data_IF_760130948332
#
_entry.id   IF_760130948332
#
_cell.length_a   1.000
_cell.length_b   1.000
_cell.length_c   1.000
_cell.angle_alpha   90.00
_cell.angle_beta   90.00
_cell.angle_gamma   90.00
#
_symmetry.space_group_name_H-M   'P 1'
#
loop_
_entity.id
_entity.type
_entity.pdbx_description
1 polymer ?
#
# COMPACT_ATOMS: atom_id res chain seq x y z
N UNK A 1 20.07 -11.99 -43.42
CA UNK A 1 18.09 -11.96 -43.33
C UNK A 1 18.01 -11.95 -41.65
N UNK A 2 17.95 -10.71 -41.50
CA UNK A 2 17.99 -9.88 -40.17
C UNK A 2 15.84 -9.59 -40.48
N UNK A 3 15.46 -10.56 -39.56
CA UNK A 3 14.43 -10.21 -39.80
C UNK A 3 14.05 -9.72 -38.16
N UNK A 4 13.43 -8.46 -38.42
CA UNK A 4 12.95 -7.23 -37.35
C UNK A 4 11.95 -7.71 -36.22
N UNK A 5 12.11 -8.31 -35.31
CA UNK A 5 12.10 -8.62 -34.20
C UNK A 5 11.03 -7.77 -33.42
N UNK A 6 10.75 -6.38 -34.07
CA UNK A 6 10.13 -5.58 -33.41
C UNK A 6 8.59 -5.78 -34.21
N UNK A 7 8.29 -6.96 -35.02
CA UNK A 7 6.85 -6.79 -35.47
C UNK A 7 5.77 -7.23 -34.43
N UNK A 8 6.09 -7.70 -32.94
CA UNK A 8 4.73 -7.81 -32.53
C UNK A 8 4.18 -6.39 -31.81
N UNK A 9 5.54 -5.31 -31.52
CA UNK A 9 5.29 -4.61 -30.60
C UNK A 9 4.17 -3.44 -31.34
N UNK A 10 4.18 -3.46 -32.76
CA UNK A 10 3.63 -2.81 -33.53
C UNK A 10 2.58 -3.19 -33.81
N UNK A 11 1.73 -3.93 -33.19
CA UNK A 11 0.29 -4.56 -33.60
C UNK A 11 -0.37 -3.36 -33.41
N UNK A 12 -1.92 -2.73 -33.91
CA UNK A 12 -2.93 -1.80 -33.53
C UNK A 12 -3.28 -2.10 -32.22
N UNK A 13 -3.65 -3.13 -32.18
CA UNK A 13 -4.40 -3.79 -30.73
C UNK A 13 -3.67 -3.53 -29.39
N UNK A 14 -2.31 -4.11 -30.07
CA UNK A 14 -1.28 -4.06 -28.79
C UNK A 14 -1.30 -2.27 -28.24
N UNK A 15 -1.12 -1.10 -29.50
CA UNK A 15 -0.59 -0.24 -29.11
C UNK A 15 -2.06 0.10 -28.43
N UNK A 16 -3.05 0.20 -28.86
CA UNK A 16 -4.20 0.42 -28.10
C UNK A 16 -4.71 0.36 -26.66
N UNK A 17 -3.83 -0.92 -26.67
CA UNK A 17 -3.98 -1.57 -24.93
C UNK A 17 -3.44 -0.90 -23.94
N UNK A 18 -1.56 -0.90 -24.75
CA UNK A 18 -0.99 0.27 -23.90
C UNK A 18 -1.30 1.84 -23.72
N UNK A 19 -1.69 2.06 -24.93
CA UNK A 19 -1.89 3.46 -24.57
C UNK A 19 -3.47 3.58 -23.49
N UNK A 20 -4.50 3.06 -23.68
CA UNK A 20 -5.27 3.04 -22.56
C UNK A 20 -4.87 2.59 -21.27
N UNK A 21 -4.11 1.58 -21.10
CA UNK A 21 -3.42 0.52 -19.70
C UNK A 21 -2.48 2.33 -18.99
N UNK A 22 -1.67 2.79 -20.34
CA UNK A 22 -1.25 3.94 -19.67
C UNK A 22 -1.92 5.43 -18.97
N UNK A 23 -2.76 6.16 -19.84
CA UNK A 23 -4.06 6.69 -19.48
C UNK A 23 -4.26 7.03 -18.11
N UNK A 24 -5.15 5.46 -18.08
CA UNK A 24 -5.32 4.85 -17.26
C UNK A 24 -4.51 5.15 -15.53
N UNK A 25 -2.88 4.36 -16.17
CA UNK A 25 -2.37 4.51 -14.96
C UNK A 25 -1.93 5.97 -14.77
N UNK A 26 -1.98 7.11 -15.52
CA UNK A 26 -1.57 8.38 -15.22
C UNK A 26 -2.86 9.05 -14.42
N UNK A 27 -4.04 8.46 -14.84
CA UNK A 27 -4.94 9.03 -14.25
C UNK A 27 -4.87 8.55 -12.68
N UNK A 28 -4.73 7.38 -12.43
CA UNK A 28 -4.89 7.15 -11.06
C UNK A 28 -3.64 7.76 -10.61
N UNK A 29 -2.25 8.30 -10.94
CA UNK A 29 -1.08 8.73 -10.42
C UNK A 29 -1.13 10.02 -10.09
N UNK A 30 -2.31 10.58 -11.09
CA UNK A 30 -2.67 12.16 -11.04
C UNK A 30 -3.93 12.73 -9.73
N UNK A 31 -4.65 11.35 -9.16
CA UNK A 31 -5.59 11.73 -7.99
C UNK A 31 -4.95 11.27 -7.01
N UNK A 32 -4.10 10.16 -7.12
CA UNK A 32 -2.86 9.86 -5.74
C UNK A 32 -2.16 11.17 -5.36
N UNK A 33 -1.69 11.98 -6.51
CA UNK A 33 -0.87 13.02 -6.06
C UNK A 33 -1.33 14.27 -5.46
N UNK A 34 -2.69 14.20 -6.31
CA UNK A 34 -3.99 15.33 -5.78
C UNK A 34 -4.46 15.39 -4.17
N UNK A 35 -4.49 13.88 -3.97
CA UNK A 35 -4.89 12.93 -2.72
C UNK A 35 -3.79 13.88 -1.76
N UNK A 36 -2.47 13.22 -2.35
CA UNK A 36 -1.06 13.94 -1.42
C UNK A 36 -1.49 15.24 -0.68
N UNK A 37 -1.24 16.28 -1.94
CA UNK A 37 -1.56 17.87 -1.71
C UNK A 37 -2.70 18.27 -1.16
N UNK A 38 -3.51 17.44 -0.91
CA UNK A 38 -5.04 17.76 -0.45
C UNK A 38 -4.39 17.66 0.82
N UNK A 39 -3.89 16.32 1.30
CA UNK A 39 -3.79 15.81 2.84
C UNK A 39 -2.56 16.88 3.58
N UNK A 40 -1.82 17.09 3.06
CA UNK A 40 -0.54 18.04 3.30
C UNK A 40 -1.33 20.07 3.22
N UNK A 41 -1.90 20.26 2.32
CA UNK A 41 -2.63 21.55 2.46
C UNK A 41 -3.67 21.61 4.02
N UNK A 42 -4.37 20.14 3.87
CA UNK A 42 -5.27 20.34 5.05
C UNK A 42 -4.22 19.76 6.78
N UNK A 43 -3.48 19.24 6.69
CA UNK A 43 -2.16 19.26 7.87
C UNK A 43 -1.81 20.61 8.50
N UNK A 44 -1.37 21.11 7.34
CA UNK A 44 -0.71 22.49 7.56
C UNK A 44 -1.47 23.46 7.71
N UNK A 45 -3.06 23.24 8.24
CA UNK A 45 -4.13 23.63 8.31
C UNK A 45 -4.17 24.91 7.63
N UNK A 46 -3.66 24.82 6.48
CA UNK A 46 -4.11 26.07 5.49
C UNK A 46 -5.13 26.04 5.32
N UNK A 47 -6.11 24.88 4.74
CA UNK A 47 -7.47 24.62 4.48
C UNK A 47 -8.61 23.77 5.83
N UNK A 48 -9.53 24.71 5.65
CA UNK A 48 -10.23 24.55 6.73
C UNK A 48 -11.35 23.37 6.55
N UNK A 49 -11.06 22.37 5.92
CA UNK A 49 -12.01 21.60 5.12
C UNK A 49 -12.25 20.42 5.61
N UNK A 50 -13.07 19.53 5.83
CA UNK A 50 -14.08 18.49 6.43
C UNK A 50 -12.41 17.17 5.90
N UNK A 51 -12.72 16.41 6.60
CA UNK A 51 -11.37 15.07 5.98
C UNK A 51 -12.11 14.69 5.01
N UNK A 52 -13.41 13.99 4.67
CA UNK A 52 -14.34 13.54 3.74
C UNK A 52 -13.83 14.05 2.38
N UNK A 53 -13.70 15.77 2.43
CA UNK A 53 -13.45 16.65 1.53
C UNK A 53 -12.25 16.32 0.87
N UNK A 54 -11.24 16.36 2.01
CA UNK A 54 -9.98 15.99 1.67
C UNK A 54 -9.52 14.73 0.87
N UNK A 55 -10.27 13.71 1.12
CA UNK A 55 -10.34 12.17 1.03
C UNK A 55 -10.76 12.23 -0.61
N UNK A 56 -11.57 12.81 -1.26
CA UNK A 56 -12.28 12.96 -2.04
C UNK A 56 -11.28 12.06 -3.20
N UNK A 57 -10.18 12.42 -3.65
CA UNK A 57 -9.26 11.65 -4.46
C UNK A 57 -9.25 10.44 -4.32
N UNK A 58 -9.18 10.15 -3.72
CA UNK A 58 -8.66 8.51 -2.59
C UNK A 58 -10.16 7.95 -2.72
N UNK A 59 -11.80 8.57 -2.60
CA UNK A 59 -12.42 7.69 -3.12
C UNK A 59 -13.13 7.78 -4.76
N UNK A 60 -12.36 8.74 -5.23
CA UNK A 60 -12.61 8.28 -7.11
C UNK A 60 -11.85 7.23 -6.84
N UNK A 61 -10.82 7.21 -6.76
CA UNK A 61 -9.84 5.63 -6.94
C UNK A 61 -10.59 4.68 -6.64
N UNK A 62 -11.27 4.57 -5.24
CA UNK A 62 -11.82 3.40 -4.79
C UNK A 62 -13.07 3.26 -5.48
N UNK A 63 -13.66 4.00 -6.14
CA UNK A 63 -14.94 3.92 -7.12
C UNK A 63 -14.78 3.37 -8.62
N UNK A 64 -13.46 3.52 -8.98
CA UNK A 64 -12.60 3.16 -9.93
C UNK A 64 -12.54 1.41 -10.23
N UNK A 65 -11.73 1.27 -8.64
CA UNK A 65 -11.56 0.11 -8.47
C UNK A 65 -12.49 -0.71 -8.40
N UNK A 66 -13.85 -0.26 -7.77
CA UNK A 66 -14.99 -0.97 -7.51
C UNK A 66 -15.36 -1.25 -8.25
N UNK A 67 -15.50 -0.55 -9.41
CA UNK A 67 -16.19 -0.60 -11.07
C UNK A 67 -15.80 -1.98 -11.82
N UNK A 68 -14.00 -1.80 -11.42
CA UNK A 68 -13.22 -2.43 -12.48
C UNK A 68 -13.28 -4.09 -11.92
N UNK A 69 -13.19 -3.89 -10.95
CA UNK A 69 -13.73 -4.88 -9.69
C UNK A 69 -14.97 -5.95 -10.22
N UNK A 70 -16.71 -5.29 -10.31
CA UNK A 70 -17.71 -5.75 -10.52
C UNK A 70 -17.58 -5.83 -12.37
N UNK A 71 -16.60 -4.99 -12.93
CA UNK A 71 -16.87 -5.31 -14.16
C UNK A 71 -15.79 -7.00 -14.39
N UNK A 72 -14.98 -7.22 -13.77
CA UNK A 72 -14.06 -8.34 -13.39
C UNK A 72 -15.10 -9.47 -13.47
N UNK A 73 -15.64 -9.50 -12.24
CA UNK A 73 -16.70 -10.44 -11.75
C UNK A 73 -17.88 -10.70 -12.56
N UNK A 74 -18.66 -9.78 -12.96
CA UNK A 74 -19.41 -9.87 -14.45
C UNK A 74 -19.05 -10.45 -15.49
N UNK A 75 -17.84 -10.00 -15.97
CA UNK A 75 -17.22 -10.78 -17.33
C UNK A 75 -16.75 -12.35 -17.47
N UNK A 76 -16.26 -12.43 -16.10
CA UNK A 76 -15.88 -13.77 -15.70
C UNK A 76 -17.23 -15.35 -15.36
N UNK A 77 -17.85 -14.19 -15.11
CA UNK A 77 -19.61 -15.16 -14.79
C UNK A 77 -19.77 -15.64 -16.38
N UNK A 78 -19.49 -14.63 -17.56
CA UNK A 78 -20.38 -15.07 -18.64
C UNK A 78 -19.73 -15.77 -19.33
N UNK A 79 -18.10 -15.24 -19.33
CA UNK A 79 -16.67 -16.40 -20.07
C UNK A 79 -17.08 -18.25 -19.45
N UNK A 80 -17.59 -18.30 -17.91
CA UNK A 80 -17.84 -19.21 -17.77
C UNK A 80 -18.85 -20.33 -18.10
N UNK A 81 -20.13 -19.17 -18.82
CA UNK A 81 -21.01 -20.25 -19.29
C UNK A 81 -20.75 -20.28 -20.93
N UNK A 82 -20.30 -19.90 -21.03
CA UNK A 82 -20.11 -20.17 -23.11
C UNK A 82 -19.16 -21.45 -23.43
N UNK A 83 -17.94 -21.79 -22.36
CA UNK A 83 -16.97 -22.81 -22.33
C UNK A 83 -16.92 -23.74 -21.73
N UNK A 84 -18.41 -24.13 -21.26
CA UNK A 84 -18.76 -25.34 -20.81
C UNK A 84 -19.53 -26.57 -21.66
N UNK A 85 -19.23 -26.30 -22.78
CA UNK A 85 -19.38 -27.51 -24.09
C UNK A 85 -18.21 -28.06 -25.13
N UNK A 86 -17.26 -28.66 -24.00
CA UNK A 86 -16.86 -30.17 -24.29
C UNK A 86 -15.85 -30.58 -23.01
N UNK A 87 -16.29 -31.61 -22.44
CA UNK A 87 -15.12 -32.30 -22.10
C UNK A 87 -14.64 -32.38 -20.69
N UNK A 88 -14.96 -32.34 -19.48
CA UNK A 88 -14.16 -33.02 -18.56
C UNK A 88 -15.00 -33.11 -17.31
N UNK A 89 -16.62 -33.51 -17.01
CA UNK A 89 -16.69 -33.35 -16.16
C UNK A 89 -16.67 -33.12 -14.68
N UNK A 90 -15.39 -33.94 -14.10
CA UNK A 90 -15.13 -33.60 -12.34
C UNK A 90 -14.06 -33.15 -11.97
N UNK A 91 -13.20 -32.55 -13.29
CA UNK A 91 -11.66 -31.70 -12.45
C UNK A 91 -12.65 -30.34 -12.47
N UNK A 92 -13.31 -30.31 -13.55
CA UNK A 92 -14.24 -28.87 -13.89
C UNK A 92 -14.77 -28.10 -12.23
N UNK A 93 -15.52 -29.16 -11.64
CA UNK A 93 -16.43 -28.68 -10.47
C UNK A 93 -15.60 -28.12 -9.18
N UNK A 94 -13.97 -28.49 -9.12
CA UNK A 94 -13.26 -28.11 -7.92
C UNK A 94 -12.81 -26.55 -8.23
N UNK A 95 -12.21 -26.63 -9.82
CA UNK A 95 -11.89 -25.40 -10.10
C UNK A 95 -12.57 -24.28 -10.02
N UNK A 96 -13.68 -24.55 -10.63
CA UNK A 96 -14.90 -23.39 -10.62
C UNK A 96 -15.24 -22.81 -8.77
N UNK A 97 -15.24 -23.73 -7.95
CA UNK A 97 -15.37 -23.66 -6.71
C UNK A 97 -13.95 -22.58 -6.24
N UNK A 98 -12.67 -23.10 -6.12
CA UNK A 98 -11.36 -22.47 -6.02
C UNK A 98 -11.98 -20.61 -6.85
N UNK A 99 -12.34 -20.86 -8.08
CA UNK A 99 -12.52 -19.45 -8.51
C UNK A 99 -13.20 -18.62 -7.82
N UNK A 100 -14.48 -19.24 -7.91
CA UNK A 100 -15.15 -18.47 -6.37
C UNK A 100 -14.66 -17.92 -5.61
N UNK A 101 -14.35 -19.14 -4.56
CA UNK A 101 -13.56 -18.34 -3.48
C UNK A 101 -12.57 -17.49 -3.29
N UNK A 102 -11.51 -17.40 -4.80
CA UNK A 102 -11.13 -16.34 -5.17
C UNK A 102 -11.73 -14.77 -4.86
N UNK A 103 -12.58 -14.81 -5.46
CA UNK A 103 -12.79 -13.54 -6.22
C UNK A 103 -14.15 -13.29 -4.72
N UNK A 104 -14.47 -14.21 -4.42
CA UNK A 104 -15.05 -13.68 -2.70
C UNK A 104 -14.24 -13.22 -1.54
N UNK A 105 -12.85 -14.07 -1.34
CA UNK A 105 -11.64 -13.44 -0.46
C UNK A 105 -11.68 -11.08 -1.55
N UNK A 106 -11.48 -12.10 -2.70
CA UNK A 106 -11.19 -10.19 -3.40
C UNK A 106 -12.58 -8.60 -2.89
N UNK A 107 -13.46 -9.62 -2.86
CA UNK A 107 -14.54 -8.69 -2.76
C UNK A 107 -14.33 -8.09 -1.10
N UNK A 108 -14.20 -9.30 -0.37
CA UNK A 108 -14.00 -9.13 0.84
C UNK A 108 -12.57 -7.97 1.55
N UNK A 109 -11.72 -8.64 0.84
CA UNK A 109 -10.91 -7.46 0.88
C UNK A 109 -10.95 -5.95 1.02
N UNK A 110 -11.38 -5.45 -0.34
CA UNK A 110 -11.80 -4.45 -1.15
C UNK A 110 -13.04 -3.76 -0.35
N UNK A 111 -13.38 -4.94 0.43
CA UNK A 111 -14.92 -4.07 1.84
C UNK A 111 -14.16 -3.72 2.59
N UNK A 112 -13.37 -4.88 3.25
CA UNK A 112 -12.53 -4.27 4.67
C UNK A 112 -11.43 -3.16 4.39
N UNK A 113 -10.72 -2.59 3.21
CA UNK A 113 -9.97 -1.68 2.86
C UNK A 113 -11.21 -0.38 2.91
N UNK A 114 -12.21 -0.72 2.56
CA UNK A 114 -12.98 0.55 2.30
C UNK A 114 -13.66 0.89 3.61
N UNK A 115 -13.93 -0.01 4.69
CA UNK A 115 -14.56 0.11 5.61
C UNK A 115 -13.30 0.93 6.61
N UNK A 116 -11.78 0.41 6.89
CA UNK A 116 -10.87 0.71 7.29
C UNK A 116 -10.82 2.57 7.19
N UNK A 117 -10.51 2.44 5.34
CA UNK A 117 -10.65 3.86 5.12
C UNK A 117 -11.54 4.87 5.82
N UNK A 118 -13.22 4.42 5.76
CA UNK A 118 -14.21 5.46 6.20
C UNK A 118 -13.89 5.29 7.88
N UNK A 119 -13.59 4.26 8.47
CA UNK A 119 -13.24 4.71 10.02
C UNK A 119 -12.22 5.35 10.39
N UNK A 120 -10.90 5.61 8.94
CA UNK A 120 -9.76 6.88 9.88
C UNK A 120 -10.02 7.70 8.91
N UNK A 121 -11.55 8.23 8.23
CA UNK A 121 -12.04 9.42 8.09
C UNK A 121 -12.99 9.88 9.21
N UNK A 122 -13.36 9.29 9.66
CA UNK A 122 -14.74 9.17 10.56
C UNK A 122 -13.90 9.56 11.87
N UNK A 123 -12.73 9.07 12.01
CA UNK A 123 -12.00 9.40 13.50
C UNK A 123 -11.10 10.71 13.12
N UNK A 124 -10.66 11.04 12.08
CA UNK A 124 -10.12 12.32 11.89
C UNK A 124 -11.00 13.19 12.08
N UNK A 125 -12.43 12.91 11.54
CA UNK A 125 -13.08 14.41 12.00
C UNK A 125 -13.82 14.30 13.32
N UNK A 126 -13.06 13.62 14.42
CA UNK A 126 -13.46 13.55 15.67
C UNK A 126 -14.96 13.25 15.98
N UNK A 127 -15.32 12.41 14.87
CA UNK A 127 -16.95 11.94 14.90
C UNK A 127 -16.82 11.14 15.97
N UNK A 128 -15.53 9.79 16.20
CA UNK A 128 -15.79 8.93 16.72
C UNK A 128 -14.52 9.18 17.47
N UNK A 129 -14.90 8.83 19.16
CA UNK A 129 -13.64 8.90 20.03
C UNK A 129 -12.73 7.51 20.13
N UNK A 130 -13.09 6.22 19.83
CA UNK A 130 -12.40 5.11 19.80
C UNK A 130 -11.09 5.13 19.75
N UNK A 131 -10.43 4.26 20.39
CA UNK A 131 -8.73 4.39 20.24
C UNK A 131 -8.15 3.75 18.53
N UNK A 132 -7.20 4.02 18.30
CA UNK A 132 -6.83 3.87 16.54
C UNK A 132 -6.64 2.34 16.72
N UNK A 133 -6.53 1.48 17.89
CA UNK A 133 -6.29 0.24 17.74
C UNK A 133 -7.91 -0.40 17.12
N UNK A 134 -9.09 -0.24 17.38
CA UNK A 134 -9.80 -0.23 16.89
C UNK A 134 -10.25 0.06 15.61
N UNK A 135 -10.26 1.64 15.56
CA UNK A 135 -9.73 1.67 14.10
C UNK A 135 -9.33 0.77 12.76
N UNK A 136 -8.70 0.24 13.74
CA UNK A 136 -7.56 -0.55 12.38
C UNK A 136 -8.23 -1.66 12.60
N UNK A 137 -8.94 -2.60 13.57
CA UNK A 137 -9.42 -3.60 13.02
C UNK A 137 -9.94 -4.44 11.34
N UNK A 138 -10.73 -3.65 10.64
CA UNK A 138 -11.09 -4.25 9.31
C UNK A 138 -9.69 -4.36 8.97
N UNK A 139 -8.62 -3.53 8.98
CA UNK A 139 -7.31 -3.78 8.23
C UNK A 139 -6.48 -5.03 9.01
N UNK A 140 -6.97 -5.27 10.53
CA UNK A 140 -6.02 -6.50 11.03
C UNK A 140 -6.68 -7.89 10.22
N UNK A 141 -7.87 -7.70 10.37
CA UNK A 141 -8.86 -8.78 9.87
C UNK A 141 -8.55 -8.93 8.38
N UNK A 142 -8.25 -8.14 7.58
CA UNK A 142 -7.61 -8.29 6.06
C UNK A 142 -6.20 -9.15 6.08
N UNK A 143 -4.89 -8.15 6.75
CA UNK A 143 -3.78 -8.77 7.68
C UNK A 143 -4.03 -10.57 7.43
N UNK A 144 -4.96 -10.99 8.47
CA UNK A 144 -4.53 -12.36 9.10
C UNK A 144 -5.52 -13.09 7.84
N UNK A 145 -6.54 -12.85 6.76
CA UNK A 145 -7.02 -13.20 5.45
C UNK A 145 -5.71 -13.51 4.24
N UNK A 146 -4.97 -12.31 4.48
CA UNK A 146 -3.91 -12.48 3.38
C UNK A 146 -2.97 -13.33 4.10
N UNK A 147 -2.12 -13.61 5.81
CA UNK A 147 -1.80 -14.63 6.33
C UNK A 147 -2.29 -15.80 5.83
N UNK A 148 -3.35 -16.40 5.77
CA UNK A 148 -3.85 -17.52 5.92
C UNK A 148 -3.72 -18.11 4.10
N UNK A 149 -3.80 -16.78 3.33
CA UNK A 149 -3.69 -17.39 1.93
C UNK A 149 -2.00 -17.62 1.90
N UNK A 150 -1.40 -16.56 2.26
CA UNK A 150 0.25 -16.89 1.62
C UNK A 150 0.08 -18.14 2.43
N UNK A 151 0.05 -18.81 3.82
CA UNK A 151 0.19 -19.91 4.25
C UNK A 151 -0.14 -21.34 3.37
N UNK A 152 -1.54 -20.87 2.70
CA UNK A 152 -2.08 -22.32 1.89
C UNK A 152 -0.98 -22.02 0.53
N UNK A 153 -0.69 -21.17 -0.07
CA UNK A 153 -0.18 -21.14 -1.42
C UNK A 153 1.51 -21.83 -0.78
N UNK A 154 1.78 -20.97 -0.14
CA UNK A 154 3.48 -21.92 0.58
C UNK A 154 3.54 -23.65 1.24
N UNK A 155 2.40 -24.05 1.60
CA UNK A 155 2.16 -25.13 2.07
C UNK A 155 1.95 -26.01 0.62
N UNK A 156 1.22 -25.52 -0.46
CA UNK A 156 1.14 -26.12 -2.02
C UNK A 156 2.39 -25.92 -2.41
N UNK A 157 3.02 -24.70 -2.72
CA UNK A 157 4.75 -24.84 -3.23
C UNK A 157 5.51 -25.69 -1.95
N UNK A 158 5.54 -25.83 -0.52
CA UNK A 158 6.28 -27.13 -0.02
C UNK A 158 6.31 -28.33 -0.51
N UNK A 159 4.79 -28.77 -0.97
CA UNK A 159 4.33 -30.04 -1.16
C UNK A 159 4.81 -30.41 -2.81
N UNK A 160 4.68 -29.31 -3.52
CA UNK A 160 5.86 -29.51 -4.94
C UNK A 160 7.08 -29.59 -4.93
N UNK A 161 7.79 -28.86 -3.97
CA UNK A 161 8.92 -28.75 -3.72
C UNK A 161 9.28 -30.16 -3.47
N UNK A 162 8.70 -30.67 -2.28
CA UNK A 162 8.89 -32.15 -1.50
C UNK A 162 8.79 -32.93 -2.92
N UNK A 163 7.96 -32.94 -3.58
CA UNK A 163 7.79 -34.17 -4.85
C UNK A 163 8.94 -33.65 -5.76
N UNK A 164 9.76 -32.94 -6.04
CA UNK A 164 10.76 -32.97 -7.21
C UNK A 164 12.19 -33.24 -6.56
N UNK A 165 12.46 -33.75 -5.45
CA UNK A 165 13.32 -33.96 -3.97
C UNK A 165 14.60 -33.17 -4.36
N UNK A 166 14.56 -31.98 -4.95
CA UNK A 166 15.70 -30.72 -4.74
C UNK A 166 15.19 -29.79 -3.56
N UNK A 167 15.73 -30.95 -2.69
CA UNK A 167 15.70 -30.01 -1.03
C UNK A 167 16.43 -28.37 -0.89
N UNK A 168 17.03 -27.77 -1.82
CA UNK A 168 18.14 -26.64 -1.45
C UNK A 168 17.02 -25.46 -1.78
N UNK A 169 16.74 -24.82 -0.59
CA UNK A 169 16.26 -23.45 -0.96
C UNK A 169 14.94 -23.68 -0.34
N UNK A 170 14.25 -24.17 0.30
CA UNK A 170 13.16 -24.47 0.64
C UNK A 170 12.81 -23.13 1.88
N UNK A 171 14.38 -22.92 2.55
CA UNK A 171 14.05 -21.82 3.53
C UNK A 171 14.10 -20.81 3.31
N UNK A 172 14.87 -20.63 2.14
CA UNK A 172 15.08 -18.77 1.28
C UNK A 172 13.57 -18.91 0.59
N UNK A 173 12.82 -19.90 0.05
CA UNK A 173 11.33 -19.55 -0.10
C UNK A 173 10.71 -19.45 0.22
N UNK A 174 10.19 -20.20 2.06
CA UNK A 174 9.72 -19.53 3.11
C UNK A 174 10.05 -18.38 3.45
N UNK A 175 10.96 -17.75 3.86
CA UNK A 175 11.61 -16.51 3.76
C UNK A 175 11.04 -15.49 3.27
N UNK A 176 10.93 -15.55 1.72
CA UNK A 176 10.49 -14.62 0.71
C UNK A 176 8.91 -14.27 1.10
N UNK A 177 8.55 -15.82 1.30
CA UNK A 177 6.96 -15.35 1.32
C UNK A 177 6.25 -14.92 2.41
N UNK A 178 7.12 -15.12 3.70
CA UNK A 178 6.62 -14.17 4.98
C UNK A 178 7.38 -12.89 5.49
N UNK A 179 7.91 -12.83 5.01
CA UNK A 179 9.21 -11.61 5.61
C UNK A 179 8.26 -10.14 5.11
N UNK A 180 7.34 -10.28 4.12
CA UNK A 180 6.76 -8.79 3.66
C UNK A 180 5.50 -8.90 4.55
N UNK A 181 4.83 -9.87 4.70
CA UNK A 181 3.33 -9.78 6.13
C UNK A 181 3.97 -9.65 7.36
N UNK A 182 5.38 -9.97 7.92
CA UNK A 182 5.50 -9.76 9.69
C UNK A 182 5.95 -8.00 9.27
N UNK A 183 6.99 -7.77 8.33
CA UNK A 183 7.13 -6.47 8.48
C UNK A 183 5.92 -5.28 8.08
N UNK A 184 4.98 -5.66 7.37
CA UNK A 184 4.03 -5.15 7.10
C UNK A 184 3.41 -5.37 8.09
N UNK A 185 2.74 -5.96 9.05
CA UNK A 185 1.58 -6.35 10.32
C UNK A 185 2.28 -5.29 11.43
N UNK A 186 3.83 -5.57 11.71
CA UNK A 186 4.77 -4.54 12.66
C UNK A 186 4.92 -2.94 12.40
N UNK A 187 4.73 -3.00 10.92
CA UNK A 187 4.52 -1.30 10.45
C UNK A 187 3.58 -0.95 11.34
N UNK A 188 2.06 -1.20 11.31
CA UNK A 188 0.78 -1.03 11.39
C UNK A 188 0.63 -1.22 12.65
N UNK A 189 0.83 -1.76 13.50
CA UNK A 189 1.23 -2.25 14.96
C UNK A 189 2.05 -0.75 15.72
N UNK A 190 3.02 -0.65 14.86
CA UNK A 190 4.00 0.38 15.63
C UNK A 190 3.03 1.83 15.28
N UNK A 191 2.74 2.29 13.96
CA UNK A 191 2.14 3.35 13.63
C UNK A 191 0.41 3.38 14.54
N UNK A 192 -0.43 2.58 14.58
CA UNK A 192 -1.42 2.03 15.63
C UNK A 192 -1.03 2.74 16.98
N UNK A 193 0.12 2.20 17.70
CA UNK A 193 0.68 2.43 18.85
C UNK A 193 1.17 3.87 18.87
N UNK A 194 1.90 4.28 18.17
CA UNK A 194 2.35 5.55 17.96
C UNK A 194 1.32 6.94 17.89
N UNK A 195 0.20 6.42 16.82
CA UNK A 195 -0.42 7.03 16.80
C UNK A 195 -1.62 7.14 18.62
N UNK A 196 -1.99 6.45 19.36
CA UNK A 196 -2.32 6.06 20.25
C UNK A 196 -1.41 6.68 21.91
N UNK A 197 -0.56 7.33 21.45
CA UNK A 197 0.90 7.94 22.61
C UNK A 197 1.38 6.63 23.18
N UNK A 198 0.98 5.31 23.24
CA UNK A 198 1.70 4.53 23.89
C UNK A 198 3.17 4.82 23.82
N UNK A 199 3.60 4.99 22.66
CA UNK A 199 5.30 4.84 22.25
C UNK A 199 5.38 6.31 21.67
N UNK A 200 6.55 6.86 22.69
CA UNK A 200 7.10 8.72 22.45
C UNK A 200 8.16 8.71 21.17
N UNK A 201 8.75 7.54 20.60
CA UNK A 201 9.42 7.33 19.67
C UNK A 201 9.68 8.16 18.59
N UNK A 202 10.54 8.78 17.61
CA UNK A 202 10.80 9.30 16.37
C UNK A 202 10.03 8.48 15.56
N UNK A 203 8.96 9.27 14.54
CA UNK A 203 8.79 8.51 13.30
C UNK A 203 9.23 7.54 12.31
N UNK A 204 10.70 8.46 11.96
CA UNK A 204 11.85 7.28 11.96
C UNK A 204 11.94 5.93 12.38
N UNK A 205 11.82 6.02 13.70
CA UNK A 205 11.58 4.26 14.21
C UNK A 205 10.41 3.59 13.99
N UNK A 206 9.07 3.96 14.17
CA UNK A 206 7.79 3.66 13.15
C UNK A 206 7.88 2.81 11.92
N UNK A 207 8.88 3.60 11.08
CA UNK A 207 8.84 3.44 9.60
C UNK A 207 10.24 2.09 9.52
N UNK A 208 11.01 1.87 10.59
CA UNK A 208 12.07 1.30 9.92
C UNK A 208 11.49 -0.29 9.34
N UNK A 209 10.35 -1.07 9.52
CA UNK A 209 10.44 -2.11 8.65
C UNK A 209 9.96 -1.63 6.95
N UNK A 210 9.11 -0.37 7.01
CA UNK A 210 9.46 -0.31 5.42
C UNK A 210 10.62 0.09 4.84
N UNK A 211 11.40 1.02 5.70
CA UNK A 211 12.65 0.83 5.41
C UNK A 211 13.51 -0.21 4.74
N UNK A 212 12.85 -1.34 5.66
CA UNK A 212 13.76 -2.69 5.54
C UNK A 212 13.18 -3.19 4.37
N UNK A 213 12.15 -3.37 4.22
CA UNK A 213 10.88 -3.63 2.46
C UNK A 213 11.83 -2.92 1.82
N UNK A 214 12.16 -1.73 1.57
CA UNK A 214 12.61 -0.93 0.60
C UNK A 214 13.92 -0.91 -0.06
N UNK A 215 14.76 -1.30 1.64
CA UNK A 215 16.07 -1.91 1.05
C UNK A 215 16.15 -3.11 0.59
N UNK A 216 15.92 -4.33 0.81
CA UNK A 216 14.99 -5.41 0.23
C UNK A 216 15.08 -5.51 -1.22
N UNK A 217 14.11 -4.65 -1.68
CA UNK A 217 13.64 -4.83 -3.07
C UNK A 217 15.07 -3.92 -3.99
N UNK A 218 15.85 -2.81 -3.32
CA UNK A 218 16.54 -1.94 -3.86
C UNK A 218 17.90 -3.05 -4.10
N UNK A 219 17.85 -3.99 -2.95
CA UNK A 219 19.33 -4.91 -3.28
C UNK A 219 18.90 -6.40 -4.39
N UNK A 220 17.72 -6.52 -4.08
CA UNK A 220 16.95 -7.64 -4.90
C UNK A 220 17.03 -6.92 -6.90
N UNK A 221 17.24 -5.88 -7.00
CA UNK A 221 16.77 -4.90 -8.11
C UNK A 221 18.55 -4.79 -8.68
N UNK A 222 19.59 -4.37 -7.70
CA UNK A 222 20.70 -4.31 -7.92
C UNK A 222 21.46 -5.96 -8.30
N UNK A 223 21.30 -6.89 -7.75
CA UNK A 223 21.23 -8.49 -8.17
C UNK A 223 21.05 -8.58 -9.09
N UNK A 224 20.13 -8.86 -9.67
CA UNK A 224 19.32 -8.96 -10.61
C UNK A 224 19.85 -7.96 -12.03
N UNK A 225 20.85 -6.76 -11.71
CA UNK A 225 20.78 -5.89 -12.92
C UNK A 225 22.19 -6.74 -13.00
N UNK A 226 23.05 -7.00 -12.06
CA UNK A 226 24.60 -7.69 -11.98
C UNK A 226 24.36 -8.76 -12.77
N UNK A 227 23.39 -9.73 -12.49
CA UNK A 227 23.26 -11.02 -13.15
C UNK A 227 22.95 -11.11 -14.89
N UNK A 228 22.11 -10.11 -15.05
CA UNK A 228 21.93 -9.87 -16.54
C UNK A 228 23.24 -8.82 -16.99
N UNK A 229 23.97 -8.30 -16.40
CA UNK A 229 24.89 -7.90 -17.02
C UNK A 229 25.87 -8.93 -17.37
N UNK A 230 26.24 -10.49 -16.68
CA UNK A 230 27.17 -11.09 -16.83
C UNK A 230 25.98 -12.17 -18.08
N UNK A 231 25.59 -12.03 -18.34
CA UNK A 231 24.79 -13.15 -19.37
C UNK A 231 25.55 -12.65 -20.68
N UNK A 232 25.78 -14.43 -21.34
CA UNK A 232 26.79 -13.78 -22.70
C UNK A 232 25.85 -13.42 -24.06
N UNK A 233 24.61 -13.69 -24.14
CA UNK A 233 23.73 -13.47 -24.89
C UNK A 233 23.64 -11.55 -25.45
N UNK A 234 24.25 -10.86 -26.02
CA UNK A 234 24.37 -9.25 -26.15
C UNK A 234 22.21 -8.81 -25.55
N UNK A 235 21.68 -9.86 -26.71
CA UNK A 235 20.44 -9.34 -26.89
C UNK A 235 19.23 -9.34 -25.81
N UNK A 236 19.48 -10.06 -24.75
CA UNK A 236 19.15 -10.93 -23.56
C UNK A 236 19.42 -9.93 -22.37
N UNK A 237 20.66 -9.53 -22.62
CA UNK A 237 21.47 -8.96 -21.65
C UNK A 237 20.66 -7.42 -21.94
N UNK A 238 20.50 -7.16 -23.01
CA UNK A 238 20.19 -5.52 -23.19
C UNK A 238 18.55 -5.02 -22.98
N UNK A 239 17.76 -6.26 -22.95
CA UNK A 239 16.69 -5.85 -23.12
C UNK A 239 16.62 -6.58 -21.30
N UNK A 240 17.18 -7.17 -20.62
CA UNK A 240 17.28 -7.42 -19.51
C UNK A 240 17.38 -5.77 -18.22
N UNK A 241 18.38 -5.49 -18.83
CA UNK A 241 19.02 -3.72 -18.25
C UNK A 241 17.87 -2.87 -18.34
N UNK A 242 17.23 -3.14 -19.32
CA UNK A 242 16.12 -1.94 -19.82
C UNK A 242 14.78 -2.19 -19.02
N UNK A 243 14.88 -3.33 -19.11
CA UNK A 243 13.54 -3.70 -17.63
C UNK A 243 13.82 -3.62 -16.46
N UNK A 244 15.23 -3.87 -15.72
CA UNK A 244 15.55 -3.27 -14.86
C UNK A 244 15.96 -2.28 -14.16
N UNK A 245 16.69 -1.03 -15.55
CA UNK A 245 15.94 0.05 -15.60
C UNK A 245 14.96 1.29 -15.43
N UNK A 246 13.97 0.72 -16.29
CA UNK A 246 12.51 1.09 -16.12
C UNK A 246 11.70 0.09 -14.84
N UNK A 247 12.27 -0.77 -13.83
CA UNK A 247 12.37 -1.17 -12.78
C UNK A 247 12.86 0.16 -11.60
N UNK A 248 13.90 0.54 -11.74
CA UNK A 248 14.47 1.16 -10.86
C UNK A 248 13.72 2.59 -10.48
N UNK A 249 13.71 3.21 -11.75
CA UNK A 249 12.80 4.39 -12.26
C UNK A 249 10.95 4.43 -11.11
N UNK A 250 10.54 2.82 -11.49
CA UNK A 250 9.05 2.76 -11.12
C UNK A 250 9.98 2.90 -9.54
N UNK A 251 9.89 1.99 -9.36
CA UNK A 251 10.89 1.38 -7.94
C UNK A 251 11.21 3.37 -6.75
N UNK A 252 11.74 4.02 -7.10
CA UNK A 252 12.22 5.17 -7.09
C UNK A 252 11.14 6.23 -6.67
N UNK A 253 10.08 6.37 -8.49
CA UNK A 253 8.80 6.76 -7.98
C UNK A 253 8.11 6.23 -7.22
N UNK A 254 7.98 5.27 -7.05
CA UNK A 254 7.03 4.35 -6.17
C UNK A 254 7.24 4.77 -4.58
N UNK A 255 8.73 4.19 -4.25
CA UNK A 255 9.18 4.47 -3.23
C UNK A 255 9.19 6.14 -2.56
N UNK A 256 9.36 7.04 -3.24
CA UNK A 256 9.25 8.51 -3.11
C UNK A 256 7.40 8.82 -2.66
N UNK A 257 6.89 8.01 -3.60
CA UNK A 257 4.91 8.55 -3.35
C UNK A 257 5.01 8.05 -2.25
N UNK A 258 5.49 6.66 -1.67
CA UNK A 258 4.75 6.12 -0.96
C UNK A 258 5.25 6.86 0.25
N UNK A 259 6.84 7.10 0.41
CA UNK A 259 7.73 7.83 1.48
C UNK A 259 6.13 9.17 1.77
N UNK A 260 6.20 10.02 0.73
CA UNK A 260 5.96 11.56 0.78
C UNK A 260 4.17 10.99 1.57
N UNK A 261 3.52 9.71 0.76
CA UNK A 261 1.91 9.26 1.41
C UNK A 261 2.27 8.62 2.96
N UNK A 262 3.32 8.19 3.31
CA UNK A 262 3.64 6.51 4.68
C UNK A 262 3.62 8.32 5.62
N UNK A 263 4.81 9.16 5.32
CA UNK A 263 4.45 10.50 6.23
C UNK A 263 2.99 10.90 6.50
N UNK A 264 1.75 10.51 6.51
CA UNK A 264 0.54 11.04 6.33
C UNK A 264 0.52 10.97 7.92
N UNK A 265 0.56 9.96 8.99
CA UNK A 265 0.92 9.91 10.29
C UNK A 265 1.37 10.93 10.53
N UNK A 266 3.19 11.11 10.34
CA UNK A 266 4.15 11.94 10.62
C UNK A 266 3.58 13.28 10.95
N UNK A 267 3.08 13.93 9.93
CA UNK A 267 2.21 14.79 9.39
C UNK A 267 0.92 15.28 10.41
N UNK A 268 -0.16 14.36 10.42
CA UNK A 268 -0.97 14.23 11.27
C UNK A 268 -0.84 14.78 12.45
N UNK A 269 0.63 14.54 13.33
CA UNK A 269 0.81 14.78 14.53
C UNK A 269 1.09 16.05 14.78
N UNK A 270 1.95 16.62 13.51
CA UNK A 270 2.94 17.69 13.79
C UNK A 270 1.18 19.51 13.81
N UNK A 271 0.22 18.61 13.04
CA UNK A 271 -1.06 19.49 13.50
C UNK A 271 -2.05 19.24 14.00
N UNK A 272 -1.39 18.39 15.25
CA UNK A 272 -2.62 17.92 16.20
C UNK A 272 -1.94 18.35 17.63
N UNK A 273 -0.58 18.87 17.49
CA UNK A 273 0.15 19.54 19.02
C UNK A 273 -0.83 20.90 18.89
N UNK A 274 -2.08 21.15 19.81
CA UNK A 274 -2.61 22.57 19.47
C UNK A 274 -1.12 23.15 20.97
N UNK A 275 -1.20 24.35 20.49
CA UNK A 275 0.13 24.88 21.14
C UNK A 275 0.25 24.76 22.75
N UNK A 276 0.59 23.77 23.63
CA UNK A 276 0.60 23.77 25.01
C UNK A 276 1.59 24.20 25.59
N UNK A 277 1.69 25.31 24.71
CA UNK A 277 2.78 26.77 25.56
C UNK A 277 2.13 27.80 25.66
N UNK A 278 0.83 27.44 26.34
CA UNK A 278 -0.26 28.40 26.64
C UNK A 278 -0.46 28.65 27.99
N UNK A 279 0.48 27.91 28.64
CA UNK A 279 0.01 27.55 30.09
C UNK A 279 1.77 27.52 30.74
N UNK A 280 2.40 28.62 30.79
CA UNK A 280 3.46 28.82 31.98
C UNK A 280 3.67 30.50 31.52
N UNK A 281 2.91 31.17 31.87
CA UNK A 281 2.74 32.50 32.13
C UNK A 281 1.58 32.69 33.04
N UNK A 282 2.34 31.88 34.37
CA UNK A 282 2.02 32.53 35.84
C UNK A 282 2.48 33.73 36.26
N UNK A 283 1.44 35.10 36.62
CA UNK A 283 1.72 36.44 36.70
C UNK A 283 2.70 36.11 38.16
N UNK A 284 4.27 36.16 38.02
CA UNK A 284 5.10 36.60 39.03
C UNK A 284 4.01 37.65 39.59
N UNK A 285 3.45 37.87 40.78
CA UNK A 285 3.19 38.62 41.89
C UNK A 285 4.77 39.13 42.24
N UNK A 286 4.94 40.44 41.77
CA UNK A 286 5.77 41.14 42.71
C UNK A 286 5.13 42.17 43.82
N UNK A 287 4.50 41.78 44.79
CA UNK A 287 4.47 42.50 45.72
C UNK A 287 5.85 43.36 46.07
N UNK A 288 5.92 44.23 45.67
CA UNK A 288 6.90 45.21 46.42
C UNK A 288 5.80 46.31 47.39
N UNK A 289 6.79 46.28 48.12
CA UNK A 289 6.10 46.55 49.70
C UNK A 289 7.22 47.96 50.27
N UNK A 290 6.69 49.00 49.58
CA UNK A 290 6.92 50.43 49.60
C UNK A 290 6.23 51.39 49.06
N UNK A 291 5.05 52.12 49.47
CA UNK A 291 4.97 53.41 49.85
C UNK A 291 3.59 53.80 50.43
N UNK A 292 4.18 53.45 52.49
CA UNK A 292 3.56 54.65 53.16
C UNK A 292 4.70 55.72 53.41
N UNK A 293 4.44 57.22 53.37
CA UNK A 293 4.62 58.62 53.83
C UNK A 293 3.82 60.00 53.25
N UNK A 294 3.05 60.07 53.42
CA UNK A 294 2.32 61.05 54.53
C UNK A 294 3.52 62.41 53.82
N UNK A 295 2.84 63.73 53.43
CA UNK A 295 3.13 64.91 53.29
C UNK A 295 1.84 65.98 53.19
N UNK A 296 1.22 66.12 54.07
CA UNK A 296 0.30 67.47 54.50
C UNK A 296 1.80 68.83 53.95
#
# INVERSE_FOLDING_TARGET
MMGTVMSPLFDPQIESMLCTALLFLSLLFSLFILFIAFLTLRIDHIVLWSWRVVWIPAWIIDLILFYHLVRYVIRRQQNSTKDEKLEEAEKEGYEKQIRRVKQMIWILDFLLLLLFQIFIVLRLDQHITWPVSTVFIPYFVFEAIQCVTITITTLIGILAILSTEEKKGLGTFVFDQYWSIVLRFCTLLLVALRLDQVMTCSWAIVFIPLYLVGLKYALDLVFRYRLYATLPQPEVAQQGKVTVLLGMVLFGVSFLLCCSGCCLPCLLKVSAMPDLEESETDPLVIIDSSRRITAS
#
